data_IF_290104781891
#
_entry.id   IF_290104781891
#
_cell.length_a   1.000
_cell.length_b   1.000
_cell.length_c   1.000
_cell.angle_alpha   90.00
_cell.angle_beta   90.00
_cell.angle_gamma   90.00
#
_symmetry.space_group_name_H-M   'P 1'
#
loop_
_entity.id
_entity.type
_entity.pdbx_description
1 polymer ?
#
# COMPACT_ATOMS: atom_id res chain seq x y z
N UNK A 1 -13.77 -20.49 0.67
CA UNK A 1 -13.39 -20.06 -0.98
C UNK A 1 -13.13 -18.60 -0.23
N UNK A 2 -11.73 -18.25 0.51
CA UNK A 2 -11.79 -16.26 1.22
C UNK A 2 -11.36 -15.99 -0.52
N UNK A 3 -12.55 -15.03 -1.26
CA UNK A 3 -12.10 -14.46 -2.61
C UNK A 3 -10.47 -13.41 -2.59
N UNK A 4 -9.79 -13.45 -3.41
CA UNK A 4 -8.61 -12.88 -3.53
C UNK A 4 -9.14 -11.61 -2.82
N UNK A 5 -8.16 -10.69 -2.18
CA UNK A 5 -8.54 -9.29 -1.51
C UNK A 5 -7.98 -8.70 -2.46
N UNK A 6 -8.78 -7.56 -3.08
CA UNK A 6 -8.43 -6.12 -3.90
C UNK A 6 -8.22 -5.13 -3.14
N UNK A 7 -7.15 -4.13 -3.81
CA UNK A 7 -6.95 -3.05 -3.21
C UNK A 7 -8.00 -2.31 -3.51
N UNK A 8 -8.83 -2.04 -4.87
CA UNK A 8 -9.50 -1.32 -5.35
C UNK A 8 -10.63 -1.39 -4.37
N UNK A 9 -11.04 -2.73 -3.68
CA UNK A 9 -12.09 -2.54 -3.00
C UNK A 9 -11.74 -2.27 -1.70
N UNK A 10 -10.40 -1.89 -1.21
CA UNK A 10 -10.58 -1.54 0.23
C UNK A 10 -10.71 -0.66 0.32
N UNK A 11 -11.17 0.05 1.70
CA UNK A 11 -12.15 1.40 2.23
C UNK A 11 -10.15 2.06 2.74
N UNK A 12 -10.63 3.54 1.69
CA UNK A 12 -9.60 5.09 1.83
C UNK A 12 -9.91 5.42 2.61
N UNK A 13 -8.84 5.60 3.89
CA UNK A 13 -8.93 6.78 5.30
C UNK A 13 -8.58 7.90 5.15
N UNK A 14 -7.93 8.04 4.32
CA UNK A 14 -6.77 9.00 4.19
C UNK A 14 -6.12 8.60 2.75
N UNK A 15 -6.00 9.98 1.69
CA UNK A 15 -5.68 10.08 0.71
C UNK A 15 -4.86 11.61 0.43
N UNK A 16 -3.49 12.03 -0.45
CA UNK A 16 -2.94 12.53 -0.31
C UNK A 16 -1.87 12.88 -1.91
N UNK A 17 -2.34 13.03 -2.72
CA UNK A 17 -1.77 13.27 -4.01
C UNK A 17 -0.11 13.85 -4.02
N UNK A 18 1.15 13.16 -4.55
CA UNK A 18 1.96 13.54 -4.51
C UNK A 18 2.43 15.13 -4.68
N UNK A 19 3.09 15.90 -4.32
CA UNK A 19 3.64 17.50 -4.57
C UNK A 19 4.85 17.53 -4.85
N UNK A 20 5.71 18.54 -5.27
CA UNK A 20 6.45 18.81 -5.74
C UNK A 20 7.57 18.42 -4.27
N UNK A 21 7.21 18.87 -3.47
CA UNK A 21 8.33 18.85 -2.32
C UNK A 21 7.25 18.10 -1.09
N UNK A 22 6.66 16.67 -1.60
CA UNK A 22 5.44 16.78 -0.70
C UNK A 22 4.86 15.15 -1.13
N UNK A 23 5.37 14.22 -0.22
CA UNK A 23 5.38 12.63 -0.92
C UNK A 23 3.80 12.44 -0.95
N UNK A 24 3.35 11.77 -2.00
CA UNK A 24 1.99 10.92 -1.86
C UNK A 24 2.03 10.19 -0.73
N UNK A 25 0.19 10.00 -0.08
CA UNK A 25 0.06 9.19 1.12
C UNK A 25 -1.23 8.93 0.62
N UNK A 26 -1.35 7.16 0.56
CA UNK A 26 -2.79 6.46 0.63
C UNK A 26 -2.65 5.85 1.82
N UNK A 27 -4.12 5.53 3.00
CA UNK A 27 -4.30 4.82 3.94
C UNK A 27 -5.30 4.20 3.65
N UNK A 28 -4.97 2.73 3.60
CA UNK A 28 -5.96 1.90 3.24
C UNK A 28 -6.44 1.51 4.93
N UNK A 29 -7.95 0.92 4.69
CA UNK A 29 -8.47 -0.20 6.04
C UNK A 29 -8.44 -1.63 5.20
N UNK A 30 -8.28 -2.74 6.16
CA UNK A 30 -7.94 -4.10 5.90
C UNK A 30 -8.53 -4.79 6.99
N UNK A 31 -10.01 -5.08 6.54
CA UNK A 31 -10.96 -5.71 7.71
C UNK A 31 -10.16 -7.09 8.06
N UNK A 32 -9.59 -7.28 9.19
CA UNK A 32 -9.11 -7.90 9.82
C UNK A 32 -7.48 -8.16 10.17
N UNK A 33 -7.12 -6.79 9.23
CA UNK A 33 -5.53 -7.48 9.28
C UNK A 33 -5.15 -4.98 10.14
N UNK A 34 -5.87 -4.29 10.10
CA UNK A 34 -5.83 -2.90 10.55
C UNK A 34 -5.16 -1.69 9.31
N UNK A 35 -4.42 -1.34 9.58
CA UNK A 35 -4.43 0.15 8.27
C UNK A 35 -3.08 -0.18 7.73
N UNK A 36 -3.23 0.00 6.16
CA UNK A 36 -1.82 -0.12 5.56
C UNK A 36 -1.87 1.56 5.04
N UNK A 37 -0.77 2.11 5.43
CA UNK A 37 -0.08 3.25 4.57
C UNK A 37 0.90 2.76 3.18
N UNK A 38 0.46 3.46 2.01
CA UNK A 38 1.11 3.72 0.79
C UNK A 38 1.97 4.80 0.81
N UNK A 39 3.01 5.11 0.81
CA UNK A 39 3.96 6.33 0.42
C UNK A 39 4.63 6.42 -0.66
N UNK A 40 4.14 7.12 -1.57
CA UNK A 40 5.36 7.48 -3.17
C UNK A 40 6.24 9.03 -2.16
N UNK A 41 7.52 7.86 -1.86
CA UNK A 41 8.81 8.43 -1.32
C UNK A 41 9.29 9.31 -2.36
N UNK A 42 9.02 8.85 -3.55
CA UNK A 42 10.10 9.37 -4.89
C UNK A 42 9.28 9.05 -6.29
N UNK A 43 9.09 9.80 -7.15
CA UNK A 43 8.78 9.63 -8.35
C UNK A 43 8.77 8.06 -8.81
N UNK A 44 7.75 7.22 -8.36
CA UNK A 44 7.87 5.86 -9.17
C UNK A 44 8.17 4.25 -8.17
N UNK A 45 8.35 5.57 -6.81
CA UNK A 45 8.64 4.50 -5.84
C UNK A 45 7.89 4.78 -4.31
N UNK A 46 6.95 3.01 -3.83
CA UNK A 46 6.26 3.32 -3.19
C UNK A 46 6.89 2.29 -1.98
N UNK A 47 6.63 2.87 -0.85
CA UNK A 47 6.57 2.51 0.55
C UNK A 47 5.35 1.99 1.36
N UNK A 48 5.25 0.50 1.70
CA UNK A 48 4.03 -0.16 2.09
C UNK A 48 4.48 -0.04 3.51
N UNK A 49 3.80 0.42 4.89
CA UNK A 49 3.83 0.01 5.80
C UNK A 49 2.61 -0.11 6.68
N UNK A 50 2.52 -1.11 7.80
CA UNK A 50 1.38 -1.02 8.60
C UNK A 50 1.71 -0.09 9.84
N UNK A 51 0.07 -0.11 10.34
CA UNK A 51 0.08 0.46 11.41
C UNK A 51 -0.36 -1.00 12.70
N UNK A 52 1.26 -0.54 13.74
CA UNK A 52 1.35 -1.01 14.83
C UNK A 52 1.03 -0.25 16.23
N UNK A 53 1.45 -0.93 17.25
CA UNK A 53 1.36 -0.17 18.43
C UNK A 53 2.70 0.85 19.17
N UNK A 54 3.51 0.98 18.16
CA UNK A 54 4.96 1.88 18.25
C UNK A 54 4.65 2.61 16.76
N UNK A 55 3.55 2.50 15.96
CA UNK A 55 3.83 3.51 14.75
C UNK A 55 3.41 2.98 13.92
N UNK A 56 3.78 3.41 12.66
CA UNK A 56 4.24 2.82 10.99
C UNK A 56 5.53 2.09 11.27
N UNK A 57 5.13 0.57 10.72
CA UNK A 57 6.32 0.01 10.17
C UNK A 57 6.53 -0.56 9.03
N UNK A 58 8.05 -0.16 7.93
CA UNK A 58 7.69 -0.55 6.99
C UNK A 58 7.57 -2.31 6.61
N UNK A 59 6.81 -2.66 5.41
CA UNK A 59 6.94 -3.93 4.90
C UNK A 59 7.64 -4.25 3.74
N UNK A 60 7.42 -3.68 2.69
CA UNK A 60 7.67 -3.52 1.33
C UNK A 60 8.01 -2.60 0.89
N UNK A 61 9.38 -2.18 -0.21
CA UNK A 61 9.41 -0.93 -0.89
C UNK A 61 9.62 -1.27 -2.48
N UNK A 62 8.55 -0.75 -3.18
CA UNK A 62 8.35 -1.16 -4.72
C UNK A 62 8.65 -0.38 -5.54
N UNK A 63 9.29 -0.58 -6.52
CA UNK A 63 9.68 0.37 -7.57
C UNK A 63 8.95 0.14 -8.70
N UNK A 64 9.67 0.97 -10.16
CA UNK A 64 9.44 0.53 -11.31
C UNK A 64 9.53 -0.69 -11.74
N UNK A 65 10.36 -1.67 -11.31
CA UNK A 65 11.37 -2.95 -11.70
C UNK A 65 10.18 -3.29 -11.39
N UNK A 66 9.54 -3.56 -9.77
CA UNK A 66 8.07 -4.42 -9.31
C UNK A 66 7.34 -4.47 -10.43
N UNK A 67 7.00 -3.59 -11.57
CA UNK A 67 5.93 -3.40 -11.92
C UNK A 67 4.53 -2.54 -11.88
N UNK A 68 4.75 -1.79 -10.65
CA UNK A 68 4.76 -0.99 -9.91
C UNK A 68 4.77 1.00 -10.17
N UNK A 69 3.45 1.54 -10.63
CA UNK A 69 3.22 2.83 -11.36
C UNK A 69 2.73 3.73 -10.34
N UNK A 70 1.71 2.91 -9.32
CA UNK A 70 0.59 3.94 -8.12
C UNK A 70 0.69 3.01 -6.96
N UNK A 71 -0.03 3.98 -6.00
CA UNK A 71 0.12 3.21 -4.38
C UNK A 71 -1.02 2.01 -4.53
N UNK A 72 -1.89 2.20 -5.53
CA UNK A 72 -3.48 0.81 -5.53
C UNK A 72 -2.26 -0.38 -6.00
N UNK A 73 -1.47 -0.04 -7.06
CA UNK A 73 -0.75 -1.32 -7.23
C UNK A 73 0.22 -1.68 -6.23
N UNK A 74 0.83 -0.99 -5.20
CA UNK A 74 1.74 -1.18 -4.26
C UNK A 74 1.05 -2.05 -3.35
N UNK A 75 -0.06 -1.61 -2.75
CA UNK A 75 -1.08 -2.09 -1.93
C UNK A 75 -1.47 -3.59 -2.69
N UNK A 76 -1.56 -3.87 -4.25
CA UNK A 76 -2.53 -4.97 -4.36
C UNK A 76 -1.19 -5.90 -4.74
N UNK A 77 0.25 -5.35 -4.78
CA UNK A 77 1.04 -6.37 -4.68
C UNK A 77 1.51 -6.30 -3.52
N UNK A 78 1.46 -5.80 -2.39
CA UNK A 78 1.58 -5.91 -0.85
C UNK A 78 0.55 -7.19 -0.77
N UNK A 79 -0.30 -7.72 -1.06
CA UNK A 79 -1.73 -8.56 -0.78
C UNK A 79 -1.53 -9.94 -1.19
N UNK A 80 -0.83 -9.18 -2.28
CA UNK A 80 -0.69 -10.89 -3.28
C UNK A 80 0.63 -11.38 -2.71
N UNK A 81 1.44 -10.79 -2.05
CA UNK A 81 2.86 -11.72 -1.54
C UNK A 81 1.71 -12.23 -0.16
N UNK A 82 0.72 -11.74 0.76
CA UNK A 82 0.40 -12.36 1.88
C UNK A 82 -0.72 -13.55 1.32
N UNK A 83 -1.70 -13.55 0.17
CA UNK A 83 -2.20 -14.47 -0.15
C UNK A 83 -1.29 -15.05 -1.51
N UNK A 84 -0.43 -15.53 -1.63
CA UNK A 84 -0.38 -16.37 -2.72
C UNK A 84 -1.46 -17.26 -3.21
N UNK A 85 -2.01 -16.97 -4.60
CA UNK A 85 -2.88 -17.52 -5.23
C UNK A 85 -1.91 -18.77 -5.81
N UNK A 86 -3.01 -20.19 -5.95
CA UNK A 86 -2.15 -21.28 -5.87
C UNK A 86 -1.97 -21.30 -7.38
#
# INVERSE_FOLDING_TARGET
MTLPLRASQLPVKYERSCETNRPGLTIYEVAGSGLYQVTEASRGEFDVATLTQIGWTDLIRLDERDGVSTALEAMQAWLDVQTPTP
#
